data_IF_298040159368
#
_entry.id   IF_298040159368
#
_cell.length_a   1.000
_cell.length_b   1.000
_cell.length_c   1.000
_cell.angle_alpha   90.00
_cell.angle_beta   90.00
_cell.angle_gamma   90.00
#
_symmetry.space_group_name_H-M   'P 1'
#
loop_
_entity.id
_entity.type
_entity.pdbx_description
1 polymer ?
#
# COMPACT_ATOMS: atom_id res chain seq x y z
N UNK A 1 -11.11 18.52 14.59
CA UNK A 1 -10.59 18.05 15.20
C UNK A 1 -11.02 16.34 15.53
N UNK A 2 -11.82 15.61 16.07
CA UNK A 2 -11.67 14.22 15.82
C UNK A 2 -11.68 13.81 14.46
N UNK A 3 -13.00 14.06 13.38
CA UNK A 3 -12.26 13.67 11.95
C UNK A 3 -10.84 13.51 11.65
N UNK A 4 -10.44 14.75 11.93
CA UNK A 4 -8.44 14.67 11.37
C UNK A 4 -7.93 13.86 12.05
N UNK A 5 -8.35 13.49 13.43
CA UNK A 5 -7.77 12.39 14.52
C UNK A 5 -7.66 11.26 13.97
N UNK A 6 -8.88 10.91 13.21
CA UNK A 6 -9.61 9.29 12.40
C UNK A 6 -8.93 9.40 11.31
N UNK A 7 -8.73 10.53 10.54
CA UNK A 7 -8.05 10.23 9.12
C UNK A 7 -6.47 9.99 9.33
N UNK A 8 -6.04 10.96 10.13
CA UNK A 8 -4.44 10.09 10.32
C UNK A 8 -4.04 9.19 11.11
N UNK A 9 -5.01 8.66 12.16
CA UNK A 9 -4.56 7.37 12.80
C UNK A 9 -5.19 6.19 11.35
N UNK A 10 -6.17 6.71 10.16
CA UNK A 10 -6.47 5.69 9.22
C UNK A 10 -5.16 5.72 8.78
N UNK A 11 -4.84 7.15 8.21
CA UNK A 11 -3.93 6.99 6.97
C UNK A 11 -2.51 6.24 7.81
N UNK A 12 -2.26 6.24 9.20
CA UNK A 12 -1.23 5.48 9.60
C UNK A 12 -0.96 4.49 9.41
N UNK A 13 -2.21 3.46 10.21
CA UNK A 13 -2.65 2.61 10.15
C UNK A 13 -2.96 1.30 8.59
N UNK A 14 -3.19 2.30 7.88
CA UNK A 14 -3.08 1.65 6.13
C UNK A 14 -1.56 1.70 6.05
N UNK A 15 -0.89 2.92 6.24
CA UNK A 15 0.95 2.72 5.76
C UNK A 15 1.63 1.05 6.43
N UNK A 16 1.41 1.02 7.99
CA UNK A 16 1.65 0.15 8.76
C UNK A 16 1.40 -0.99 8.09
N UNK A 17 0.12 -1.23 7.90
CA UNK A 17 -0.61 -2.64 6.97
C UNK A 17 0.12 -2.92 6.10
N UNK A 18 -0.19 -1.91 4.83
CA UNK A 18 0.93 -2.21 3.99
C UNK A 18 2.25 -2.59 3.99
N UNK A 19 2.74 -1.74 5.16
CA UNK A 19 3.98 -2.47 4.84
C UNK A 19 4.46 -3.76 5.69
N UNK A 20 3.76 -4.16 6.95
CA UNK A 20 3.48 -5.65 7.47
C UNK A 20 3.06 -6.73 6.75
N UNK A 21 2.41 -6.63 6.13
CA UNK A 21 1.85 -7.44 5.05
C UNK A 21 2.44 -7.64 4.08
N UNK A 22 3.73 -6.18 3.53
CA UNK A 22 4.42 -7.19 2.27
C UNK A 22 5.88 -7.33 2.99
N UNK A 23 6.17 -7.30 4.31
CA UNK A 23 7.27 -7.95 5.09
C UNK A 23 6.91 -9.57 5.12
N UNK A 24 5.43 -9.48 6.04
CA UNK A 24 5.07 -11.18 5.96
C UNK A 24 4.75 -11.60 5.05
N UNK A 25 4.08 -11.64 3.61
CA UNK A 25 4.26 -12.16 2.25
C UNK A 25 5.80 -12.46 1.68
N UNK A 26 6.85 -11.55 2.43
CA UNK A 26 8.35 -11.93 1.83
C UNK A 26 8.99 -11.45 2.73
N UNK A 27 9.65 -12.27 3.77
CA UNK A 27 10.87 -11.85 5.00
C UNK A 27 12.04 -11.74 4.64
N UNK A 28 12.29 -12.07 3.17
CA UNK A 28 13.72 -11.61 2.85
C UNK A 28 13.89 -10.29 2.23
N UNK A 29 14.51 -8.73 2.51
CA UNK A 29 14.52 -7.78 2.39
C UNK A 29 15.18 -7.57 1.03
N UNK A 30 15.74 -8.25 0.82
CA UNK A 30 16.85 -8.35 -0.64
C UNK A 30 15.71 -8.87 -2.11
N UNK A 31 14.81 -9.55 -1.57
CA UNK A 31 13.93 -10.65 -2.22
C UNK A 31 12.61 -8.67 -2.38
N UNK A 32 12.56 -8.43 -1.81
CA UNK A 32 11.47 -7.49 -1.49
C UNK A 32 11.53 -6.10 -2.08
N UNK A 33 13.43 -6.22 -2.01
CA UNK A 33 14.19 -4.72 -2.63
C UNK A 33 13.65 -4.98 -4.41
N UNK A 34 14.40 -6.06 -4.89
CA UNK A 34 14.12 -6.80 -6.12
C UNK A 34 12.87 -6.67 -6.43
N UNK A 35 11.64 -7.03 -6.08
CA UNK A 35 10.72 -6.82 -6.70
C UNK A 35 9.63 -5.49 -6.52
N UNK A 36 10.70 -4.49 -5.80
CA UNK A 36 9.94 -3.12 -6.01
C UNK A 36 10.77 -2.71 -7.82
N UNK A 37 12.05 -2.55 -7.41
CA UNK A 37 12.86 -2.89 -8.77
C UNK A 37 11.84 -3.43 -9.96
N UNK A 38 11.48 -4.15 -9.97
CA UNK A 38 10.97 -5.38 -11.06
C UNK A 38 9.50 -4.37 -11.42
N UNK A 39 8.84 -4.36 -10.11
CA UNK A 39 7.60 -3.55 -10.57
C UNK A 39 7.25 -2.08 -10.81
N UNK A 40 8.38 -1.68 -10.77
CA UNK A 40 9.27 0.16 -11.68
C UNK A 40 9.07 -0.24 -12.58
N UNK A 41 9.80 -1.06 -13.13
CA UNK A 41 10.52 -1.12 -14.78
C UNK A 41 9.55 -1.28 -15.25
N UNK A 42 8.11 -2.42 -14.74
CA UNK A 42 7.22 -3.25 -15.37
C UNK A 42 6.01 -2.06 -15.63
N UNK A 43 5.95 -0.90 -15.01
CA UNK A 43 4.98 -0.04 -14.84
C UNK A 43 4.91 0.93 -15.97
N UNK A 44 6.98 1.26 -16.10
CA UNK A 44 7.40 2.30 -17.07
C UNK A 44 7.17 1.16 -18.39
N UNK A 45 6.89 0.29 -18.41
CA UNK A 45 6.70 -0.24 -20.06
C UNK A 45 5.63 -0.86 -20.52
N UNK A 46 4.45 -0.41 -19.09
CA UNK A 46 3.10 -0.76 -19.39
C UNK A 46 2.94 -2.26 -19.75
N UNK A 47 3.56 -3.09 -18.96
CA UNK A 47 3.54 -5.12 -18.91
C UNK A 47 3.56 -5.22 -17.48
N UNK A 48 2.32 -5.27 -17.05
CA UNK A 48 1.82 -5.94 -15.52
C UNK A 48 2.39 -7.29 -15.95
N UNK A 49 3.53 -8.03 -15.67
CA UNK A 49 4.09 -9.16 -14.71
C UNK A 49 4.03 -9.46 -13.72
N UNK A 50 3.09 -9.69 -12.65
CA UNK A 50 2.86 -10.39 -11.76
C UNK A 50 3.47 -11.98 -11.62
N UNK A 51 4.82 -11.77 -11.99
CA UNK A 51 5.46 -13.11 -11.69
C UNK A 51 6.04 -12.49 -10.35
N UNK A 52 5.10 -13.46 -9.49
CA UNK A 52 6.05 -13.71 -7.81
C UNK A 52 7.23 -13.69 -7.93
N UNK A 53 8.10 -13.77 -6.88
CA UNK A 53 9.16 -13.89 -6.14
C UNK A 53 9.10 -15.88 -5.97
N UNK A 54 10.15 -16.36 -6.97
CA UNK A 54 10.00 -17.89 -6.50
C UNK A 54 10.32 -17.87 -5.32
N UNK A 55 9.16 -19.03 -4.78
CA UNK A 55 9.06 -19.35 -3.26
C UNK A 55 10.35 -20.18 -3.11
N UNK A 56 10.63 -20.18 -1.85
CA UNK A 56 11.48 -20.54 -1.32
C UNK A 56 11.63 -22.61 -1.23
N UNK A 57 10.50 -22.83 -1.10
CA UNK A 57 9.79 -24.18 -0.60
C UNK A 57 10.54 -24.80 -1.86
N UNK A 58 9.52 -24.05 -3.38
CA UNK A 58 10.01 -24.57 -4.80
C UNK A 58 10.91 -24.82 -4.94
N UNK A 59 11.92 -23.97 -4.75
CA UNK A 59 13.36 -24.00 -5.36
C UNK A 59 13.98 -25.29 -4.68
N UNK A 60 13.74 -25.53 -3.35
CA UNK A 60 14.13 -26.53 -2.10
C UNK A 60 13.45 -27.94 -3.32
N UNK A 61 12.09 -27.75 -3.39
CA UNK A 61 11.84 -28.90 -3.72
C UNK A 61 12.28 -29.38 -5.35
N UNK A 62 12.48 -28.20 -6.34
CA UNK A 62 13.30 -28.97 -7.40
C UNK A 62 14.40 -29.39 -7.02
N UNK A 63 15.35 -28.64 -6.34
CA UNK A 63 16.73 -29.48 -5.86
C UNK A 63 16.61 -31.37 -5.48
N UNK A 64 15.54 -30.81 -4.80
CA UNK A 64 15.64 -32.26 -3.93
C UNK A 64 14.52 -33.15 -5.35
N UNK A 65 13.69 -32.92 -6.30
CA UNK A 65 13.43 -34.07 -7.30
C UNK A 65 14.43 -34.09 -8.14
N UNK A 66 15.59 -32.96 -8.40
CA UNK A 66 17.04 -33.57 -9.39
C UNK A 66 17.68 -34.41 -9.12
N UNK A 67 18.18 -33.95 -7.70
CA UNK A 67 19.14 -35.33 -7.11
C UNK A 67 18.52 -36.58 -6.81
N UNK A 68 16.89 -36.49 -6.11
CA UNK A 68 16.31 -38.09 -6.14
C UNK A 68 16.01 -38.74 -7.62
N UNK A 69 16.14 -37.97 -8.80
CA UNK A 69 16.15 -38.79 -10.40
C UNK A 69 17.39 -38.86 -10.54
N UNK A 70 18.71 -38.13 -10.11
CA UNK A 70 20.08 -38.45 -10.70
C UNK A 70 20.54 -39.57 -9.82
N UNK A 71 19.67 -40.16 -8.49
CA UNK A 71 19.99 -40.75 -7.70
C UNK A 71 19.79 -42.54 -8.48
N UNK A 72 18.60 -42.57 -9.82
CA UNK A 72 18.06 -43.46 -10.20
C UNK A 72 16.91 -44.56 -9.05
N UNK A 73 15.93 -45.29 -10.39
CA UNK A 73 14.75 -45.76 -9.34
C UNK A 73 15.17 -46.67 -8.25
N UNK A 74 16.10 -46.83 -8.56
CA UNK A 74 16.54 -48.11 -7.55
C UNK A 74 17.26 -47.53 -6.13
N UNK A 75 17.35 -46.40 -6.43
CA UNK A 75 17.68 -45.77 -4.78
C UNK A 75 16.36 -45.49 -3.73
N UNK A 76 16.30 -45.92 -2.70
CA UNK A 76 14.83 -45.84 -1.94
C UNK A 76 15.24 -44.37 -1.23
N UNK A 77 16.50 -43.85 -1.12
CA UNK A 77 17.04 -42.43 -0.79
C UNK A 77 16.36 -41.06 -1.86
N UNK A 78 16.40 -41.60 -3.20
CA UNK A 78 16.23 -40.93 -4.41
C UNK A 78 14.86 -40.47 -4.40
N UNK A 79 13.77 -41.73 -4.22
CA UNK A 79 12.73 -41.72 -3.88
C UNK A 79 11.62 -41.12 -3.01
N UNK A 80 12.81 -40.71 -1.85
CA UNK A 80 12.18 -40.23 -0.87
C UNK A 80 12.09 -39.07 -0.76
N UNK A 81 13.53 -38.53 -1.91
CA UNK A 81 13.97 -37.19 -2.21
C UNK A 81 12.77 -36.78 -3.18
N UNK A 82 12.41 -37.74 -3.73
CA UNK A 82 11.25 -36.92 -4.91
C UNK A 82 10.23 -36.74 -4.58
N UNK A 83 9.24 -37.59 -3.21
CA UNK A 83 8.40 -37.14 -2.44
C UNK A 83 8.49 -36.37 -1.96
N UNK A 84 9.11 -35.80 -1.44
CA UNK A 84 9.13 -34.59 -0.22
C UNK A 84 9.53 -33.64 -1.49
N UNK A 85 10.13 -33.64 -2.40
CA UNK A 85 10.08 -32.44 -3.82
C UNK A 85 9.11 -32.08 -3.84
N UNK A 86 8.30 -33.11 -5.01
CA UNK A 86 6.59 -33.20 -4.71
C UNK A 86 5.69 -32.10 -3.98
N UNK A 87 6.03 -32.91 -2.32
CA UNK A 87 5.22 -32.10 -1.46
C UNK A 87 5.90 -30.97 -0.91
N UNK A 88 6.86 -30.54 -1.56
CA UNK A 88 7.85 -28.79 -1.18
C UNK A 88 7.40 -27.58 -2.66
N UNK A 89 6.84 -28.42 -3.92
CA UNK A 89 6.42 -27.92 -5.05
C UNK A 89 4.92 -27.65 -4.93
N UNK A 90 3.86 -28.58 -4.18
CA UNK A 90 2.94 -28.28 -3.82
C UNK A 90 2.49 -27.24 -2.88
N UNK A 91 3.47 -27.21 -1.42
CA UNK A 91 3.50 -25.87 -0.66
C UNK A 91 3.80 -24.48 -1.00
N UNK A 92 4.45 -24.90 -2.40
CA UNK A 92 5.30 -23.30 -2.97
C UNK A 92 3.69 -22.72 -4.10
N UNK A 93 3.02 -23.93 -4.25
CA UNK A 93 2.03 -23.18 -5.15
C UNK A 93 0.97 -22.44 -4.05
N UNK A 94 0.60 -23.13 -2.97
CA UNK A 94 -0.37 -22.97 -2.13
C UNK A 94 0.24 -21.52 -1.44
N UNK A 95 1.42 -21.24 -1.24
CA UNK A 95 2.26 -19.84 -1.33
C UNK A 95 1.84 -18.78 -2.42
N UNK A 96 1.80 -19.06 -3.74
CA UNK A 96 1.45 -18.32 -4.96
C UNK A 96 0.30 -17.50 -4.47
N UNK A 97 -0.51 -18.81 -4.45
CA UNK A 97 -2.12 -18.24 -4.12
C UNK A 97 -2.36 -17.72 -3.02
N UNK A 98 -1.51 -18.02 -2.40
CA UNK A 98 -1.91 -16.83 -1.12
C UNK A 98 -1.23 -15.57 -1.17
N UNK A 99 -0.27 -15.68 -2.05
CA UNK A 99 0.64 -14.39 -2.37
C UNK A 99 -0.41 -13.64 -3.53
N UNK A 100 -0.63 -13.70 -4.42
CA UNK A 100 -1.91 -13.84 -5.50
C UNK A 100 -3.15 -12.97 -4.67
N UNK A 101 -3.48 -13.61 -3.52
CA UNK A 101 -4.89 -13.39 -2.96
C UNK A 101 -4.99 -12.21 -2.12
N UNK A 102 -3.98 -11.99 -1.40
CA UNK A 102 -3.72 -11.44 -0.28
C UNK A 102 -3.18 -9.75 -1.23
N UNK A 103 -2.53 -9.80 -2.40
CA UNK A 103 -1.75 -9.07 -3.16
C UNK A 103 -3.67 -8.07 -3.74
N UNK A 104 -4.97 -8.92 -4.34
CA UNK A 104 -5.79 -8.50 -5.15
C UNK A 104 -6.79 -8.01 -4.25
N UNK A 105 -6.66 -8.90 -2.68
CA UNK A 105 -7.89 -9.11 -2.13
C UNK A 105 -7.73 -7.33 -0.41
N UNK A 106 -5.96 -7.50 -0.88
CA UNK A 106 -6.29 -6.83 0.52
C UNK A 106 -5.16 -5.28 0.43
N UNK A 107 -4.12 -6.05 -0.15
CA UNK A 107 -2.45 -4.86 -1.11
C UNK A 107 -3.35 -3.56 -1.61
N UNK A 108 -3.66 -4.31 -2.82
CA UNK A 108 -4.18 -3.71 -4.19
C UNK A 108 -5.60 -2.50 -3.56
N UNK A 109 -6.56 -3.05 -2.94
CA UNK A 109 -7.22 -2.15 -2.40
C UNK A 109 -7.08 -1.05 -1.48
N UNK A 110 -6.31 -1.60 -0.32
CA UNK A 110 -5.25 -0.56 0.33
C UNK A 110 -4.66 0.81 0.45
N UNK A 111 -3.70 0.34 -1.50
CA UNK A 111 -3.03 0.96 -1.80
C UNK A 111 -3.75 1.66 -2.96
N UNK A 112 -4.61 1.62 -3.11
CA UNK A 112 -6.22 2.60 -4.29
C UNK A 112 -6.17 3.68 -2.77
N UNK A 113 -6.90 3.19 -1.50
CA UNK A 113 -7.41 3.79 -0.97
C UNK A 113 -6.02 5.19 -0.01
N UNK A 114 -4.89 4.78 -0.20
CA UNK A 114 -3.78 5.31 0.14
C UNK A 114 -3.81 6.57 -0.75
N UNK A 115 -3.28 5.94 -2.17
CA UNK A 115 -3.35 6.64 -3.32
C UNK A 115 -4.07 8.01 -3.87
N UNK A 116 -5.18 7.95 -3.71
CA UNK A 116 -6.31 8.18 -3.65
C UNK A 116 -7.00 9.33 -2.87
N UNK A 117 -8.04 8.54 -2.33
CA UNK A 117 -8.64 9.42 -0.91
C UNK A 117 -8.06 10.17 -0.15
N UNK A 118 -6.85 9.16 1.01
CA UNK A 118 -6.55 9.80 1.72
C UNK A 118 -5.55 10.75 1.08
N UNK A 119 -4.82 10.41 0.19
CA UNK A 119 -4.11 11.91 -0.64
C UNK A 119 -4.91 13.21 -1.29
N UNK A 120 -6.02 12.82 -1.28
CA UNK A 120 -6.91 13.77 -1.76
C UNK A 120 -7.87 14.75 -0.42
N UNK A 121 -7.82 14.22 0.50
CA UNK A 121 -7.81 14.86 1.99
C UNK A 121 -6.99 15.48 3.01
N UNK A 122 -5.23 14.74 2.25
CA UNK A 122 -3.99 15.32 2.66
C UNK A 122 -4.21 16.47 2.32
N UNK A 123 -4.40 16.74 0.83
CA UNK A 123 -4.28 17.72 -0.25
C UNK A 123 -5.12 18.79 0.51
N UNK A 124 -6.36 18.75 0.87
CA UNK A 124 -6.97 19.78 1.30
C UNK A 124 -7.14 20.28 2.38
N UNK A 125 -6.17 19.32 3.77
CA UNK A 125 -6.20 19.59 4.90
C UNK A 125 -5.07 21.01 5.02
N UNK A 126 -3.88 20.68 3.81
CA UNK A 126 -2.80 21.59 3.60
C UNK A 126 -3.20 22.93 3.10
N UNK A 127 -3.71 22.76 2.16
CA UNK A 127 -4.66 23.95 1.21
C UNK A 127 -5.63 24.67 2.42
N UNK A 128 -5.95 23.85 3.30
CA UNK A 128 -6.68 24.42 4.63
C UNK A 128 -5.94 25.69 5.50
N UNK A 129 -4.91 24.43 5.87
CA UNK A 129 -3.41 25.18 7.04
C UNK A 129 -3.48 26.61 5.97
N UNK A 130 -2.58 26.46 4.75
CA UNK A 130 -2.34 27.80 4.23
C UNK A 130 -3.56 28.57 4.34
N UNK A 131 -4.44 28.50 4.10
CA UNK A 131 -5.40 29.82 3.69
C UNK A 131 -5.87 30.01 5.23
N UNK A 132 -5.47 29.36 6.25
CA UNK A 132 -5.51 29.83 7.66
C UNK A 132 -4.37 30.24 8.29
N UNK A 133 -3.64 30.31 7.58
CA UNK A 133 -1.83 30.98 8.07
C UNK A 133 -2.34 32.87 7.35
N UNK A 134 -2.80 32.52 6.03
CA UNK A 134 -2.81 33.58 5.16
C UNK A 134 -3.91 34.84 5.79
N UNK A 135 -5.43 34.29 5.72
CA UNK A 135 -6.27 35.03 7.00
C UNK A 135 -6.01 35.49 8.50
N UNK A 136 -4.93 34.50 8.99
CA UNK A 136 -4.44 34.73 10.53
C UNK A 136 -3.32 36.40 10.13
N UNK A 137 -2.68 36.02 9.25
CA UNK A 137 -2.01 37.28 8.76
C UNK A 137 -2.44 38.43 8.50
N UNK A 138 -3.19 38.62 7.62
CA UNK A 138 -4.04 39.60 7.49
C UNK A 138 -4.53 39.94 7.75
N UNK A 139 -5.34 39.04 9.29
CA UNK A 139 -6.01 39.83 10.41
C UNK A 139 -5.19 40.66 11.03
N UNK A 140 -4.36 40.00 11.46
CA UNK A 140 -3.59 40.72 12.25
C UNK A 140 -2.73 42.13 11.77
N UNK A 141 -2.60 42.29 10.83
CA UNK A 141 -2.32 43.77 10.08
C UNK A 141 -3.58 44.31 9.66
N UNK A 142 -4.99 44.22 10.11
CA UNK A 142 -5.83 45.37 9.85
C UNK A 142 -5.57 46.53 10.01
N UNK A 143 -5.85 47.79 9.37
CA UNK A 143 -5.62 48.74 9.18
C UNK A 143 -4.20 48.85 8.36
N UNK A 144 -3.59 48.53 7.83
CA UNK A 144 -2.49 47.73 7.01
C UNK A 144 -2.64 47.33 5.87
N UNK A 145 -3.75 46.32 5.70
CA UNK A 145 -4.37 45.93 4.62
C UNK A 145 -5.54 45.97 4.17
N UNK A 146 -6.01 45.99 2.55
CA UNK A 146 -7.45 46.56 2.74
C UNK A 146 -8.17 45.75 3.20
N UNK A 147 -9.48 46.15 3.02
CA UNK A 147 -10.76 45.30 4.19
C UNK A 147 -10.68 44.32 3.14
N UNK A 148 -11.11 44.76 1.63
CA UNK A 148 -11.80 43.84 0.27
C UNK A 148 -10.64 42.36 0.43
N UNK A 149 -9.04 42.21 0.73
CA UNK A 149 -8.25 41.38 0.64
C UNK A 149 -8.51 40.21 1.78
N UNK A 150 -8.80 40.97 3.30
CA UNK A 150 -9.28 40.59 4.34
C UNK A 150 -10.53 39.50 4.13
N UNK A 151 -11.65 40.16 3.58
CA UNK A 151 -12.92 39.50 3.20
C UNK A 151 -12.45 38.10 2.25
N UNK A 152 -11.96 38.37 1.72
CA UNK A 152 -11.14 37.53 0.86
C UNK A 152 -10.75 36.49 0.99
N UNK A 153 -9.90 36.17 1.85
CA UNK A 153 -8.93 35.91 2.81
C UNK A 153 -9.96 34.83 3.45
N UNK A 154 -10.70 35.44 4.01
CA UNK A 154 -12.27 34.87 4.71
C UNK A 154 -13.13 33.92 4.13
N UNK A 155 -13.33 34.26 2.59
CA UNK A 155 -13.99 33.26 1.95
C UNK A 155 -13.15 32.06 1.56
N UNK A 156 -11.97 32.31 0.83
CA UNK A 156 -11.57 31.28 0.72
C UNK A 156 -10.56 29.88 1.70
N UNK A 157 -10.65 30.86 3.02
CA UNK A 157 -10.26 29.92 4.19
C UNK A 157 -11.90 29.41 4.48
N UNK A 158 -12.92 29.84 4.29
CA UNK A 158 -14.54 29.09 4.93
C UNK A 158 -14.41 27.69 3.48
N UNK A 159 -14.40 28.13 2.42
CA UNK A 159 -14.28 27.43 1.21
C UNK A 159 -13.75 25.95 1.06
N UNK A 160 -12.21 26.31 2.04
CA UNK A 160 -11.31 25.49 1.83
C UNK A 160 -11.83 24.46 3.27
N UNK A 161 -12.15 25.06 4.11
CA UNK A 161 -12.34 23.89 5.48
C UNK A 161 -13.86 23.62 5.18
N UNK A 162 -14.90 23.93 4.62
CA UNK A 162 -15.79 23.43 3.99
C UNK A 162 -15.79 22.14 2.97
N UNK A 163 -15.01 22.22 1.96
CA UNK A 163 -14.38 21.06 0.98
C UNK A 163 -13.67 20.07 2.23
N UNK A 164 -12.71 20.25 3.05
CA UNK A 164 -11.69 19.77 3.49
C UNK A 164 -12.65 18.48 4.55
N UNK A 165 -13.56 19.42 5.09
CA UNK A 165 -14.61 18.62 6.00
C UNK A 165 -15.77 17.75 5.72
N UNK A 166 -16.00 17.85 4.30
CA UNK A 166 -16.92 17.68 3.31
C UNK A 166 -16.42 15.85 2.72
N UNK A 167 -14.89 16.52 2.41
CA UNK A 167 -13.99 15.00 2.35
C UNK A 167 -13.67 14.51 3.14
N UNK A 168 -13.36 14.56 4.03
CA UNK A 168 -13.03 13.71 5.13
C UNK A 168 -14.43 13.30 6.12
N UNK A 169 -15.64 14.05 5.87
CA UNK A 169 -16.86 13.01 6.30
C UNK A 169 -17.26 11.68 5.65
N UNK A 170 -17.09 12.62 3.95
CA UNK A 170 -17.43 11.60 2.83
C UNK A 170 -16.93 9.93 3.19
N UNK A 171 -15.49 10.35 3.30
CA UNK A 171 -14.38 9.00 3.81
C UNK A 171 -15.21 8.48 4.82
N UNK A 172 -14.93 8.87 5.96
CA UNK A 172 -15.47 8.21 7.39
C UNK A 172 -16.88 7.67 7.14
N UNK A 173 -17.73 8.06 6.16
CA UNK A 173 -19.34 7.60 6.39
C UNK A 173 -19.24 6.02 5.04
N UNK A 174 -18.38 6.20 4.26
CA UNK A 174 -18.02 4.94 3.38
C UNK A 174 -17.24 4.35 3.98
N UNK A 175 -16.95 4.67 4.63
CA UNK A 175 -15.96 3.32 5.59
C UNK A 175 -16.78 2.53 6.57
N UNK A 176 -17.86 2.93 6.58
CA UNK A 176 -19.03 1.65 7.68
C UNK A 176 -19.98 1.24 6.72
N UNK A 177 -20.02 1.23 5.19
CA UNK A 177 -21.48 0.71 4.33
C UNK A 177 -20.85 -0.21 3.07
N UNK A 178 -18.97 -0.73 3.60
CA UNK A 178 -18.87 -2.03 2.67
C UNK A 178 -18.00 -3.14 3.90
#
# INVERSE_FOLDING_TARGET
>A
MEMERKIEVTNKSVLDLLSKTTEYLQPNPASRAKLGMLNTVSKMRGQVKTTGYPQTEGLLGDCMMRYGHDLGDESSFGGALVDIGEAMRQMADVKDSLDISVKQNFIDPLQNLQDKDLKEITHHLKKLEGRRLDFDYKKKRHGKVPDEEIRQAVEKFEESKELAERSMFNFLENDVSE
#
